data_IF_106096238099
#
_entry.id   IF_106096238099
#
_cell.length_a   1.000
_cell.length_b   1.000
_cell.length_c   1.000
_cell.angle_alpha   90.00
_cell.angle_beta   90.00
_cell.angle_gamma   90.00
#
_symmetry.space_group_name_H-M   'P 1'
#
loop_
_entity.id
_entity.type
_entity.pdbx_description
1 polymer ?
#
# COMPACT_ATOMS: atom_id res chain seq x y z
N UNK A 1 -89.58 -6.94 36.17
CA UNK A 1 -88.42 -7.98 37.05
C UNK A 1 -88.32 -8.76 36.33
N UNK A 2 -87.00 -8.79 37.03
CA UNK A 2 -85.77 -9.69 36.33
C UNK A 2 -85.12 -9.04 34.64
N UNK A 3 -83.73 -8.11 35.11
CA UNK A 3 -82.03 -8.64 35.53
C UNK A 3 -81.48 -9.09 34.27
N UNK A 4 -80.16 -8.09 34.30
CA UNK A 4 -79.21 -8.40 33.45
C UNK A 4 -78.96 -9.46 32.90
N UNK A 5 -78.20 -9.45 31.71
CA UNK A 5 -77.18 -9.87 31.00
C UNK A 5 -76.46 -9.12 30.15
N UNK A 6 -75.11 -8.70 30.36
CA UNK A 6 -74.56 -7.46 29.31
C UNK A 6 -73.39 -8.89 29.23
N UNK A 7 -73.19 -9.25 27.48
CA UNK A 7 -72.93 -10.25 26.74
C UNK A 7 -71.52 -9.48 26.32
N UNK A 8 -70.44 -9.52 27.13
CA UNK A 8 -68.96 -9.00 26.90
C UNK A 8 -68.57 -9.67 25.87
N UNK A 9 -68.48 -9.36 24.53
CA UNK A 9 -67.60 -9.65 23.55
C UNK A 9 -65.92 -9.55 23.84
N UNK A 10 -65.75 -10.97 24.13
CA UNK A 10 -64.35 -10.99 23.80
C UNK A 10 -63.72 -10.40 22.89
N UNK A 11 -62.77 -9.24 23.13
CA UNK A 11 -62.09 -9.48 22.07
C UNK A 11 -60.64 -10.40 22.31
N UNK A 12 -60.91 -11.28 20.86
CA UNK A 12 -59.62 -11.92 20.91
C UNK A 12 -58.17 -11.42 20.80
N UNK A 13 -57.11 -11.33 21.79
CA UNK A 13 -56.09 -11.11 21.64
C UNK A 13 -55.64 -11.31 20.65
N UNK A 14 -54.87 -10.54 19.59
CA UNK A 14 -54.07 -10.91 18.78
C UNK A 14 -53.09 -11.52 19.00
N UNK A 15 -52.49 -12.59 18.11
CA UNK A 15 -50.96 -13.10 18.73
C UNK A 15 -50.10 -12.29 19.20
N UNK A 16 -48.90 -12.34 20.20
CA UNK A 16 -47.85 -11.75 19.84
C UNK A 16 -46.88 -12.54 19.26
N UNK A 17 -46.70 -11.61 18.10
CA UNK A 17 -45.64 -12.24 17.20
C UNK A 17 -44.62 -11.63 17.77
N UNK A 18 -43.78 -13.09 18.16
CA UNK A 18 -42.52 -12.83 18.50
C UNK A 18 -41.57 -11.49 17.56
N UNK A 19 -40.65 -10.44 17.78
CA UNK A 19 -39.72 -9.60 17.17
C UNK A 19 -38.86 -10.64 16.24
N UNK A 20 -39.25 -11.04 14.96
CA UNK A 20 -38.21 -11.98 14.32
C UNK A 20 -36.89 -11.27 14.12
N UNK A 21 -36.63 -12.48 14.39
CA UNK A 21 -34.78 -12.58 15.21
C UNK A 21 -33.96 -11.61 13.74
N UNK A 22 -33.20 -10.99 14.41
CA UNK A 22 -32.40 -10.26 13.14
C UNK A 22 -31.50 -11.00 12.15
N UNK A 23 -31.72 -10.78 11.02
CA UNK A 23 -31.51 -11.57 10.00
C UNK A 23 -29.75 -11.79 9.95
N UNK A 24 -28.66 -11.17 11.01
CA UNK A 24 -27.76 -11.32 10.91
C UNK A 24 -27.20 -12.17 12.14
N UNK A 25 -28.00 -12.75 13.16
CA UNK A 25 -27.77 -13.66 14.05
C UNK A 25 -27.92 -14.91 13.49
N UNK A 26 -28.49 -15.09 12.29
CA UNK A 26 -28.43 -15.90 11.55
C UNK A 26 -27.26 -16.36 11.02
N UNK A 27 -26.40 -15.55 10.74
CA UNK A 27 -25.27 -15.16 10.12
C UNK A 27 -24.02 -15.79 11.43
N UNK A 28 -24.23 -15.77 12.85
CA UNK A 28 -23.68 -16.22 13.84
C UNK A 28 -23.22 -17.75 14.20
N UNK A 29 -24.63 -18.28 13.49
CA UNK A 29 -24.43 -20.10 13.56
C UNK A 29 -23.85 -20.50 12.79
N UNK A 30 -23.32 -20.35 11.36
CA UNK A 30 -22.28 -20.68 10.70
C UNK A 30 -21.06 -20.81 10.94
N UNK A 31 -20.45 -18.93 11.71
CA UNK A 31 -19.61 -18.49 12.39
C UNK A 31 -19.10 -19.38 13.52
N UNK A 32 -19.86 -19.51 14.15
CA UNK A 32 -19.58 -20.26 15.53
C UNK A 32 -19.35 -21.83 15.24
N UNK A 33 -20.33 -22.38 14.11
CA UNK A 33 -19.77 -23.68 13.48
C UNK A 33 -18.92 -24.31 12.93
N UNK A 34 -18.26 -22.85 12.09
CA UNK A 34 -16.55 -22.74 11.64
C UNK A 34 -15.91 -22.57 12.79
N UNK A 35 -16.18 -21.68 13.81
CA UNK A 35 -14.83 -22.08 15.26
C UNK A 35 -14.77 -23.25 16.06
N UNK A 36 -16.47 -23.69 15.77
CA UNK A 36 -16.49 -24.73 16.91
C UNK A 36 -15.39 -26.27 15.89
N UNK A 37 -15.74 -26.36 14.55
CA UNK A 37 -15.41 -27.35 13.86
C UNK A 37 -13.53 -27.18 13.59
N UNK A 38 -12.99 -26.03 13.72
CA UNK A 38 -11.39 -25.24 13.67
C UNK A 38 -11.15 -25.72 14.93
N UNK A 39 -11.85 -25.12 15.89
CA UNK A 39 -11.22 -25.55 17.16
C UNK A 39 -11.09 -27.27 17.49
N UNK A 40 -12.08 -28.05 16.95
CA UNK A 40 -11.99 -29.28 17.26
C UNK A 40 -10.92 -30.02 16.49
N UNK A 41 -10.77 -29.46 15.06
CA UNK A 41 -9.56 -29.53 14.46
C UNK A 41 -8.09 -29.47 15.05
N UNK A 42 -8.00 -28.59 16.21
CA UNK A 42 -6.71 -27.80 16.35
C UNK A 42 -6.51 -28.68 17.90
N UNK A 43 -8.20 -29.21 18.60
CA UNK A 43 -7.46 -29.77 20.04
C UNK A 43 -7.83 -31.35 19.40
N UNK A 44 -8.29 -31.75 18.44
CA UNK A 44 -8.16 -33.70 18.02
C UNK A 44 -6.56 -33.88 17.37
N UNK A 45 -5.69 -33.00 17.34
CA UNK A 45 -4.34 -33.05 16.71
C UNK A 45 -4.35 -33.67 15.48
N UNK A 46 -5.52 -32.90 14.30
CA UNK A 46 -6.08 -33.97 13.12
C UNK A 46 -5.40 -35.23 13.24
N UNK A 47 -5.96 -36.79 13.55
CA UNK A 47 -5.32 -37.29 13.48
C UNK A 47 -4.83 -37.65 12.33
N UNK A 48 -3.18 -37.84 11.29
CA UNK A 48 -3.08 -38.13 10.42
C UNK A 48 -2.33 -36.90 10.00
N UNK A 49 -2.67 -36.20 9.84
CA UNK A 49 -1.68 -34.90 9.12
C UNK A 49 -0.14 -34.95 9.68
N UNK A 50 0.35 -35.03 10.80
CA UNK A 50 1.80 -35.29 11.20
C UNK A 50 2.60 -36.57 10.18
N UNK A 51 1.75 -37.55 9.76
CA UNK A 51 2.09 -38.71 8.78
C UNK A 51 2.26 -38.67 7.45
N UNK A 52 1.61 -37.16 7.15
CA UNK A 52 1.76 -36.82 5.49
C UNK A 52 2.87 -35.91 5.54
N UNK A 53 3.33 -35.30 6.69
CA UNK A 53 4.77 -34.51 6.84
C UNK A 53 5.81 -35.56 7.24
N UNK A 54 5.56 -36.64 7.96
CA UNK A 54 7.10 -37.67 7.58
C UNK A 54 7.92 -38.23 6.41
N UNK A 55 8.79 -37.43 6.14
CA UNK A 55 9.57 -37.99 5.20
C UNK A 55 9.71 -36.37 4.51
N UNK A 56 8.79 -35.16 4.85
CA UNK A 56 9.48 -34.00 3.99
C UNK A 56 10.31 -33.07 4.44
N UNK A 57 11.11 -32.92 3.67
CA UNK A 57 12.33 -32.03 4.25
C UNK A 57 11.89 -31.00 4.87
N UNK A 58 12.44 -30.35 5.97
CA UNK A 58 12.21 -28.95 6.68
C UNK A 58 12.21 -27.75 5.61
N UNK A 59 11.27 -27.38 6.00
CA UNK A 59 11.09 -26.03 4.72
C UNK A 59 11.78 -24.81 5.54
N UNK A 60 13.16 -24.87 4.81
CA UNK A 60 13.68 -23.20 5.70
C UNK A 60 13.47 -21.89 4.62
N UNK A 61 12.27 -21.26 5.17
CA UNK A 61 12.01 -19.75 4.78
C UNK A 61 12.31 -19.02 5.63
N UNK A 62 13.51 -18.20 5.55
CA UNK A 62 14.27 -17.31 6.02
C UNK A 62 14.23 -15.65 5.06
N UNK A 63 13.59 -14.77 5.53
CA UNK A 63 13.83 -13.38 5.30
C UNK A 63 14.82 -12.52 6.03
N UNK A 64 15.38 -11.88 5.11
CA UNK A 64 16.22 -10.62 5.54
C UNK A 64 15.47 -9.60 5.84
N UNK A 65 15.46 -8.96 7.09
CA UNK A 65 14.86 -7.86 7.60
C UNK A 65 15.46 -6.66 7.99
N UNK A 66 16.35 -6.61 7.75
CA UNK A 66 17.68 -5.64 8.31
C UNK A 66 18.89 -5.73 7.97
N UNK A 67 20.05 -5.18 7.10
CA UNK A 67 21.33 -5.46 7.49
C UNK A 67 21.31 -4.01 8.14
N UNK A 68 22.60 -3.79 8.78
CA UNK A 68 23.23 -3.01 9.61
C UNK A 68 25.18 -2.95 9.60
N UNK A 69 25.44 -2.10 8.95
CA UNK A 69 27.27 -2.08 8.78
C UNK A 69 27.53 -1.08 9.86
N UNK A 70 28.21 -1.30 11.00
CA UNK A 70 28.97 -0.46 11.50
C UNK A 70 30.38 -0.88 11.29
N UNK A 71 31.66 0.08 11.73
CA UNK A 71 32.77 -0.54 11.49
C UNK A 71 33.37 -1.73 12.27
N UNK A 72 33.54 -2.46 11.61
CA UNK A 72 34.37 -3.89 11.33
C UNK A 72 33.23 -4.53 11.68
N UNK A 73 31.82 -4.98 11.27
CA UNK A 73 30.82 -5.50 11.99
C UNK A 73 29.45 -5.46 10.84
N UNK A 74 28.78 -6.53 10.47
CA UNK A 74 27.94 -6.43 9.24
C UNK A 74 26.68 -7.48 10.27
N UNK A 75 25.60 -6.37 10.97
CA UNK A 75 24.89 -6.99 11.45
C UNK A 75 23.38 -7.11 10.97
N UNK A 76 23.14 -8.90 10.71
CA UNK A 76 21.98 -8.74 10.14
C UNK A 76 20.64 -9.40 10.81
N UNK A 77 19.44 -8.95 10.34
CA UNK A 77 18.34 -9.26 10.92
C UNK A 77 17.80 -10.27 10.12
N UNK A 78 17.22 -11.52 10.65
CA UNK A 78 16.32 -12.25 9.93
C UNK A 78 15.32 -12.64 10.33
N UNK A 79 14.12 -13.49 9.99
CA UNK A 79 13.36 -13.86 10.30
C UNK A 79 12.70 -15.12 9.87
N UNK A 80 12.41 -16.02 10.34
CA UNK A 80 11.83 -17.71 9.80
C UNK A 80 10.87 -17.16 9.79
N UNK A 81 10.10 -17.74 8.47
CA UNK A 81 9.35 -17.77 7.76
C UNK A 81 8.48 -18.53 7.28
N UNK A 82 9.20 -19.71 7.28
CA UNK A 82 8.65 -20.78 7.45
C UNK A 82 7.94 -21.86 8.65
N UNK A 83 7.11 -22.82 8.45
CA UNK A 83 6.74 -23.42 9.58
C UNK A 83 7.41 -24.20 10.31
N UNK A 84 8.73 -24.41 9.76
CA UNK A 84 9.64 -25.36 10.91
C UNK A 84 10.73 -24.08 11.50
N UNK A 85 10.89 -25.04 12.37
CA UNK A 85 12.08 -24.13 13.48
C UNK A 85 13.46 -24.18 12.25
N UNK A 86 14.32 -23.39 12.60
CA UNK A 86 15.03 -23.03 11.35
C UNK A 86 16.61 -22.17 12.55
N UNK A 87 17.86 -22.46 12.21
CA UNK A 87 19.01 -22.52 13.08
C UNK A 87 19.77 -22.31 11.91
N UNK A 88 20.96 -20.87 12.05
CA UNK A 88 21.81 -20.49 11.37
C UNK A 88 23.73 -21.13 11.80
N UNK A 89 24.05 -21.68 10.83
CA UNK A 89 24.94 -22.40 11.52
C UNK A 89 26.04 -22.25 11.01
N UNK A 90 26.21 -21.66 10.04
CA UNK A 90 27.17 -20.62 9.44
C UNK A 90 27.14 -19.52 8.43
N UNK A 91 27.80 -18.33 8.58
CA UNK A 91 27.85 -17.06 7.45
C UNK A 91 28.74 -17.20 6.88
N UNK A 92 28.56 -17.10 5.35
CA UNK A 92 30.05 -16.84 4.70
C UNK A 92 29.68 -15.06 4.22
N UNK A 93 30.89 -14.43 3.54
CA UNK A 93 30.53 -13.37 3.30
C UNK A 93 31.93 -13.65 2.41
N UNK A 94 31.21 -12.94 0.94
CA UNK A 94 31.76 -13.49 -0.31
C UNK A 94 32.55 -14.66 0.06
N UNK A 95 33.64 -14.96 -0.01
CA UNK A 95 34.61 -16.06 -0.24
C UNK A 95 34.87 -16.71 0.94
N UNK A 96 34.52 -16.15 2.22
CA UNK A 96 35.06 -16.06 3.43
C UNK A 96 33.95 -16.56 4.81
N UNK A 97 34.04 -17.40 5.28
CA UNK A 97 33.29 -18.08 6.20
C UNK A 97 33.79 -16.94 7.39
N UNK A 98 32.85 -16.43 7.88
CA UNK A 98 33.25 -15.13 9.17
C UNK A 98 32.45 -15.97 10.44
N UNK A 99 33.07 -15.19 11.52
CA UNK A 99 32.91 -15.62 12.83
C UNK A 99 31.84 -14.56 13.15
N UNK A 100 30.43 -15.34 13.80
CA UNK A 100 29.12 -14.52 14.08
C UNK A 100 28.99 -15.03 15.25
N UNK A 101 27.76 -14.30 16.28
CA UNK A 101 27.02 -14.32 17.32
C UNK A 101 25.85 -13.87 16.88
N UNK A 102 24.98 -14.85 17.38
CA UNK A 102 23.29 -14.72 17.25
C UNK A 102 22.79 -14.47 18.62
N UNK A 103 21.79 -13.42 18.24
CA UNK A 103 20.49 -13.34 19.89
C UNK A 103 19.65 -14.67 19.86
N UNK A 104 19.77 -15.66 18.79
CA UNK A 104 18.73 -16.18 19.46
C UNK A 104 19.45 -18.03 18.48
N UNK A 105 19.60 -18.80 18.99
CA UNK A 105 19.99 -20.13 18.54
C UNK A 105 19.39 -20.71 17.34
N UNK A 106 17.74 -20.53 17.70
CA UNK A 106 16.37 -21.29 16.55
C UNK A 106 15.34 -20.58 16.75
N UNK A 107 14.99 -19.78 15.52
CA UNK A 107 13.84 -19.65 15.59
C UNK A 107 12.65 -20.35 15.37
N UNK A 108 11.67 -19.57 16.22
CA UNK A 108 10.65 -20.45 15.89
C UNK A 108 9.91 -20.10 14.65
N UNK A 109 8.96 -20.42 13.98
CA UNK A 109 7.66 -20.04 12.90
C UNK A 109 7.50 -18.16 14.06
N UNK A 110 7.86 -17.04 12.46
CA UNK A 110 7.66 -16.06 12.64
C UNK A 110 9.00 -15.08 13.77
N UNK A 111 9.53 -16.25 14.50
CA UNK A 111 10.89 -15.65 14.51
C UNK A 111 11.81 -15.01 14.84
N UNK A 112 12.35 -13.51 14.98
CA UNK A 112 13.62 -13.38 14.22
C UNK A 112 15.02 -13.59 15.19
N UNK A 113 15.43 -13.35 14.56
CA UNK A 113 17.35 -13.29 15.12
C UNK A 113 18.07 -12.11 14.74
N UNK A 114 19.37 -11.73 15.30
CA UNK A 114 20.53 -10.81 14.81
C UNK A 114 21.51 -11.53 14.53
N UNK A 115 22.25 -11.42 13.40
CA UNK A 115 23.54 -12.25 13.58
C UNK A 115 24.35 -10.76 13.44
N UNK A 116 25.05 -10.94 14.28
CA UNK A 116 26.53 -10.18 14.48
C UNK A 116 27.88 -10.96 14.12
N UNK A 117 28.15 -9.95 12.46
CA UNK A 117 29.23 -10.82 12.30
C UNK A 117 30.62 -10.16 12.27
N UNK A 118 31.46 -10.63 12.38
CA UNK A 118 32.27 -9.68 12.67
C UNK A 118 33.63 -9.59 10.99
N UNK A 119 32.99 -8.59 10.49
CA UNK A 119 33.99 -8.63 9.05
C UNK A 119 34.25 -7.34 8.80
N UNK A 120 35.50 -6.99 8.80
CA UNK A 120 35.63 -5.22 7.95
C UNK A 120 35.50 -5.31 6.71
N UNK A 121 34.29 -4.74 6.28
CA UNK A 121 34.09 -4.29 4.69
C UNK A 121 34.64 -2.53 4.99
N UNK A 122 34.45 -2.67 3.34
CA UNK A 122 34.96 -1.40 2.59
C UNK A 122 34.01 -0.72 2.33
N UNK A 123 33.66 0.69 2.21
CA UNK A 123 32.92 1.86 1.53
C UNK A 123 32.56 1.49 0.46
N UNK A 124 31.41 1.54 -0.39
CA UNK A 124 31.45 1.44 -1.56
C UNK A 124 31.34 -0.20 -2.04
N UNK A 125 31.67 -0.85 -1.87
CA UNK A 125 32.06 -2.50 -2.21
C UNK A 125 30.40 -3.02 -2.07
N UNK A 126 30.14 -4.03 -2.92
CA UNK A 126 29.24 -5.08 -2.79
C UNK A 126 29.69 -6.14 -2.09
N UNK A 127 29.26 -6.64 -1.25
CA UNK A 127 29.06 -8.06 -1.24
C UNK A 127 27.81 -8.99 -1.07
N UNK A 128 28.50 -10.52 -1.18
CA UNK A 128 27.14 -11.50 -1.14
C UNK A 128 27.82 -12.02 0.27
N UNK A 129 26.45 -11.98 1.09
CA UNK A 129 25.86 -12.68 2.27
C UNK A 129 25.57 -13.85 2.12
N UNK A 130 25.95 -15.44 2.43
CA UNK A 130 25.41 -16.67 2.57
C UNK A 130 25.37 -17.09 4.07
N UNK A 131 23.90 -17.12 4.36
CA UNK A 131 23.58 -17.40 5.82
C UNK A 131 23.57 -19.35 5.44
N UNK A 132 23.69 -19.78 5.87
CA UNK A 132 23.84 -21.67 6.03
C UNK A 132 23.47 -21.93 7.26
N UNK A 133 22.13 -22.83 6.97
CA UNK A 133 20.69 -23.02 8.16
C UNK A 133 22.15 -24.78 8.77
N UNK A 134 21.43 -24.96 9.82
CA UNK A 134 21.63 -26.57 10.33
C UNK A 134 21.35 -27.59 9.31
N UNK A 135 20.62 -27.13 8.46
CA UNK A 135 20.12 -28.46 7.39
C UNK A 135 20.52 -27.87 6.06
N UNK A 136 21.81 -27.53 5.93
CA UNK A 136 22.32 -27.18 4.74
C UNK A 136 21.84 -26.59 3.60
N UNK A 137 20.33 -25.57 4.13
CA UNK A 137 20.07 -24.66 3.34
C UNK A 137 20.72 -23.55 2.93
N UNK A 138 20.97 -22.50 1.92
CA UNK A 138 21.70 -21.28 1.30
C UNK A 138 20.98 -20.50 1.33
N UNK A 139 20.59 -19.33 2.26
CA UNK A 139 20.24 -18.27 2.02
C UNK A 139 20.74 -17.00 2.16
N UNK A 140 20.42 -16.48 0.45
CA UNK A 140 21.74 -15.45 0.05
C UNK A 140 21.25 -14.21 0.38
N UNK A 141 21.98 -13.32 1.08
CA UNK A 141 21.36 -11.59 1.23
C UNK A 141 22.21 -10.70 0.47
N UNK A 142 22.25 -9.72 -0.45
CA UNK A 142 23.10 -9.18 -1.06
C UNK A 142 23.20 -7.86 -0.62
N UNK A 143 24.58 -7.15 -0.42
CA UNK A 143 24.64 -5.40 0.00
C UNK A 143 25.52 -5.27 -1.39
N UNK A 144 24.44 -4.47 -2.13
CA UNK A 144 24.90 -3.53 -3.04
C UNK A 144 25.68 -2.59 -3.69
N UNK A 145 25.97 -1.88 -2.08
CA UNK A 145 27.00 -1.31 -1.95
C UNK A 145 26.90 -0.80 -0.35
N UNK A 146 27.98 -1.18 0.24
CA UNK A 146 28.21 -1.45 1.54
C UNK A 146 28.44 0.56 2.10
N UNK A 147 27.36 0.62 2.85
CA UNK A 147 27.78 2.29 4.01
C UNK A 147 27.38 2.07 5.20
N UNK A 148 28.22 3.19 5.60
CA UNK A 148 27.20 3.24 7.19
C UNK A 148 26.23 3.05 7.44
N UNK A 149 25.48 1.93 8.02
CA UNK A 149 24.14 2.49 8.43
C UNK A 149 23.92 3.57 9.50
N UNK A 150 22.66 4.32 8.83
CA UNK A 150 22.67 5.66 9.57
C UNK A 150 22.13 5.40 11.34
N UNK A 151 22.50 6.13 12.31
CA UNK A 151 22.02 6.32 13.29
C UNK A 151 20.49 7.21 13.47
N UNK A 152 19.82 5.82 13.99
CA UNK A 152 18.04 5.78 14.18
C UNK A 152 17.97 7.16 15.35
N UNK A 153 18.83 8.12 15.34
CA UNK A 153 18.36 9.25 16.16
C UNK A 153 17.58 10.48 15.75
N UNK A 154 17.15 11.29 16.63
CA UNK A 154 15.89 12.36 16.29
C UNK A 154 16.24 13.01 14.60
N UNK A 155 17.60 13.27 14.09
CA UNK A 155 18.17 13.92 12.91
C UNK A 155 17.95 13.42 11.71
N UNK A 156 18.06 11.71 12.01
CA UNK A 156 17.67 10.53 11.07
C UNK A 156 16.13 10.82 10.55
N UNK A 157 15.13 10.80 12.04
CA UNK A 157 13.64 11.35 11.36
C UNK A 157 13.48 12.51 11.38
N UNK A 158 14.12 13.80 11.76
CA UNK A 158 13.94 14.48 10.84
C UNK A 158 14.18 15.01 9.20
N UNK A 159 15.48 14.12 9.08
CA UNK A 159 15.52 13.94 7.62
C UNK A 159 14.27 13.29 6.69
N UNK A 160 13.78 11.94 7.33
CA UNK A 160 12.86 11.44 6.83
C UNK A 160 11.92 12.33 6.20
N UNK A 161 11.20 13.18 7.41
CA UNK A 161 10.25 14.05 7.85
C UNK A 161 10.46 14.98 6.80
N UNK A 162 11.41 15.31 6.54
CA UNK A 162 11.86 16.64 5.61
C UNK A 162 12.12 15.98 3.99
N UNK A 163 12.54 14.45 3.53
CA UNK A 163 12.03 13.88 2.42
C UNK A 163 10.88 13.63 2.07
N UNK A 164 10.43 13.44 2.96
CA UNK A 164 8.87 13.40 2.93
C UNK A 164 8.06 14.24 2.96
N UNK A 165 8.66 15.44 2.86
CA UNK A 165 7.72 17.29 2.50
C UNK A 165 8.55 17.23 0.91
N UNK A 166 9.24 16.84 0.39
CA UNK A 166 10.24 16.78 -0.61
C UNK A 166 9.52 16.42 -1.68
N UNK A 167 9.36 15.52 -1.63
CA UNK A 167 8.70 13.86 -2.22
C UNK A 167 7.28 14.47 -2.17
N UNK A 168 6.75 14.24 -1.22
CA UNK A 168 4.90 14.58 -1.31
C UNK A 168 4.27 15.97 -1.74
N UNK A 169 4.88 16.39 -0.35
CA UNK A 169 3.54 17.78 -0.05
C UNK A 169 4.12 18.88 -1.22
N UNK A 170 5.08 18.98 -1.58
CA UNK A 170 6.09 20.48 -2.22
C UNK A 170 5.84 19.86 -3.42
N UNK A 171 5.97 18.43 -4.32
CA UNK A 171 5.62 18.55 -5.72
C UNK A 171 4.21 18.59 -6.00
N UNK A 172 3.12 17.92 -5.32
CA UNK A 172 1.65 18.10 -5.30
C UNK A 172 1.22 19.09 -5.46
N UNK A 173 1.72 20.28 -4.14
CA UNK A 173 1.59 21.44 -4.36
C UNK A 173 1.97 22.51 -5.61
N UNK A 174 2.93 22.21 -6.18
CA UNK A 174 3.56 22.58 -7.25
C UNK A 174 2.43 22.37 -8.68
N UNK A 175 2.13 20.83 -8.48
CA UNK A 175 1.22 20.64 -9.47
C UNK A 175 -0.06 21.30 -9.58
N UNK A 176 -0.47 21.53 -7.71
CA UNK A 176 -1.21 22.24 -7.88
C UNK A 176 -2.05 23.88 -8.27
N UNK A 177 -0.74 24.15 -8.35
CA UNK A 177 -0.31 26.04 -8.85
C UNK A 177 -0.59 25.87 -10.04
N UNK A 178 -0.83 24.83 -10.78
CA UNK A 178 -1.25 25.39 -12.39
C UNK A 178 -2.66 25.35 -12.29
N UNK A 179 -3.32 25.44 -11.45
CA UNK A 179 -4.71 25.75 -11.44
C UNK A 179 -4.80 27.06 -12.05
N UNK A 180 -4.59 28.10 -12.20
CA UNK A 180 -5.16 29.61 -13.36
C UNK A 180 -5.05 28.91 -14.27
N UNK A 181 -3.83 28.52 -15.02
CA UNK A 181 -3.75 28.12 -16.51
C UNK A 181 -5.11 27.19 -16.24
N UNK A 182 -5.47 26.21 -15.85
CA UNK A 182 -6.20 25.38 -15.73
C UNK A 182 -7.79 25.47 -15.99
N UNK A 183 -8.04 26.56 -14.94
CA UNK A 183 -9.44 27.72 -15.09
C UNK A 183 -9.23 28.24 -16.54
N UNK A 184 -8.83 28.75 -17.25
CA UNK A 184 -8.50 29.42 -18.28
C UNK A 184 -8.70 28.65 -19.51
N UNK A 185 -8.54 27.65 -19.55
CA UNK A 185 -8.02 26.81 -20.90
C UNK A 185 -9.78 26.31 -21.24
N UNK A 186 -9.54 25.96 -22.46
CA UNK A 186 -10.77 25.43 -23.36
C UNK A 186 -10.85 23.80 -22.77
N UNK A 187 -12.75 23.57 -22.48
CA UNK A 187 -12.65 22.58 -22.50
C UNK A 187 -12.00 21.09 -23.21
N UNK A 188 -11.89 21.90 -24.35
CA UNK A 188 -10.99 20.34 -25.13
C UNK A 188 -9.68 20.21 -24.95
N UNK A 189 -8.65 21.20 -23.99
CA UNK A 189 -7.68 21.11 -23.70
C UNK A 189 -8.14 20.43 -21.68
N UNK A 190 -8.84 20.89 -21.08
CA UNK A 190 -9.25 19.96 -20.01
C UNK A 190 -9.31 18.35 -20.31
N UNK A 191 -9.82 18.34 -21.25
CA UNK A 191 -10.00 17.10 -21.11
C UNK A 191 -8.72 16.22 -21.73
N UNK A 192 -8.00 17.02 -22.55
CA UNK A 192 -6.49 16.13 -23.49
C UNK A 192 -5.90 15.96 -22.03
N UNK A 193 -5.64 16.90 -20.82
CA UNK A 193 -4.86 16.79 -19.90
C UNK A 193 -5.77 15.54 -18.75
N UNK A 194 -7.01 16.09 -18.52
CA UNK A 194 -7.88 14.74 -17.98
C UNK A 194 -7.17 13.41 -18.61
N UNK A 195 -6.69 13.07 -20.15
CA UNK A 195 -5.89 12.42 -20.26
C UNK A 195 -4.96 11.74 -20.06
N UNK A 196 -4.33 12.76 -20.44
CA UNK A 196 -2.61 12.81 -19.43
C UNK A 196 -2.66 12.16 -18.05
N UNK A 197 -3.30 12.79 -17.75
CA UNK A 197 -3.51 12.28 -15.88
C UNK A 197 -3.80 10.89 -15.95
N UNK A 198 -5.23 10.18 -16.71
CA UNK A 198 -5.56 9.01 -16.43
C UNK A 198 -4.16 8.23 -17.15
N UNK A 199 -3.55 8.75 -18.44
CA UNK A 199 -2.72 7.69 -18.55
C UNK A 199 -1.69 7.80 -17.52
N UNK A 200 -0.99 8.73 -17.10
CA UNK A 200 -0.19 9.04 -15.92
C UNK A 200 -0.71 7.39 -14.53
N UNK A 201 -1.79 8.07 -14.42
CA UNK A 201 -2.37 7.14 -12.93
C UNK A 201 -2.42 5.96 -13.22
N UNK A 202 -2.26 5.31 -14.73
CA UNK A 202 -2.64 4.07 -15.05
C UNK A 202 -1.21 3.31 -15.42
N UNK A 203 -0.01 4.40 -15.88
CA UNK A 203 1.48 3.91 -15.91
C UNK A 203 1.87 3.67 -13.89
N UNK A 204 1.26 4.51 -13.13
CA UNK A 204 1.87 4.33 -11.93
C UNK A 204 1.13 2.99 -11.05
N UNK A 205 -0.32 2.55 -11.82
CA UNK A 205 -0.76 1.36 -10.67
C UNK A 205 0.06 0.26 -11.21
N UNK A 206 0.31 0.21 -12.75
CA UNK A 206 0.98 -1.19 -13.22
C UNK A 206 2.46 -1.01 -12.26
N UNK A 207 3.69 0.03 -12.96
CA UNK A 207 4.63 -0.28 -12.39
C UNK A 207 5.28 -0.27 -10.91
N UNK A 208 3.90 0.32 -9.65
CA UNK A 208 4.06 0.30 -8.29
C UNK A 208 3.34 -1.30 -7.98
N UNK A 209 2.48 -2.02 -9.03
CA UNK A 209 2.12 -3.16 -8.62
C UNK A 209 3.61 -4.38 -9.12
N UNK A 210 4.13 -4.11 -10.15
CA UNK A 210 5.38 -4.80 -10.48
C UNK A 210 6.29 -4.77 -9.38
N UNK A 211 7.02 -3.16 -8.98
CA UNK A 211 7.88 -3.35 -7.84
C UNK A 211 7.43 -4.14 -6.87
N UNK A 212 6.10 -3.96 -6.32
CA UNK A 212 5.54 -4.54 -5.05
C UNK A 212 5.50 -6.03 -4.81
N UNK A 213 5.44 -6.37 -6.52
CA UNK A 213 4.94 -7.82 -6.61
C UNK A 213 6.19 -8.38 -6.85
N UNK A 214 7.55 -7.96 -6.70
CA UNK A 214 8.94 -8.27 -7.54
C UNK A 214 9.50 -8.37 -5.94
N UNK A 215 9.12 -7.49 -5.17
CA UNK A 215 10.03 -7.51 -3.13
C UNK A 215 9.52 -8.48 -2.62
N UNK A 216 8.24 -9.04 -2.85
CA UNK A 216 8.15 -10.44 -2.49
C UNK A 216 7.79 -11.48 -3.02
N UNK A 217 8.27 -11.45 -4.35
CA UNK A 217 8.86 -12.44 -5.30
C UNK A 217 9.03 -13.82 -4.62
N UNK A 218 9.99 -13.78 -4.10
CA UNK A 218 10.95 -15.24 -3.35
C UNK A 218 10.56 -15.39 -1.81
N UNK A 219 9.39 -14.35 -1.42
CA UNK A 219 8.66 -14.37 0.07
C UNK A 219 7.48 -15.50 -0.29
N UNK A 220 7.21 -16.42 0.81
CA UNK A 220 5.45 -16.93 0.97
C UNK A 220 4.77 -16.50 2.29
N UNK A 221 5.44 -16.00 2.90
CA UNK A 221 4.82 -15.31 4.17
C UNK A 221 3.32 -14.77 3.38
N UNK A 222 2.39 -14.85 4.35
CA UNK A 222 1.28 -13.89 3.89
C UNK A 222 0.77 -14.00 2.55
N UNK A 223 1.34 -15.33 2.21
CA UNK A 223 0.65 -15.68 0.81
C UNK A 223 1.49 -14.37 -0.63
N UNK A 224 2.88 -14.09 -0.38
CA UNK A 224 3.60 -13.69 -1.04
C UNK A 224 2.84 -12.50 -1.69
N UNK A 225 3.73 -12.78 -3.46
CA UNK A 225 2.27 -11.82 -4.21
C UNK A 225 1.15 -11.16 -4.35
N UNK A 226 0.38 -12.45 -3.20
CA UNK A 226 -1.00 -12.18 -2.84
C UNK A 226 -1.65 -10.78 -1.81
N UNK A 227 -0.14 -10.18 -0.84
CA UNK A 227 -0.43 -9.19 -0.25
C UNK A 227 -0.78 -8.19 -1.19
N UNK A 228 0.19 -7.98 -2.16
CA UNK A 228 0.04 -6.56 -3.16
C UNK A 228 -1.18 -6.57 -3.77
N UNK A 229 -2.12 -7.64 -3.93
CA UNK A 229 -3.34 -8.00 -4.58
C UNK A 229 -4.10 -7.21 -3.49
N UNK A 230 -4.37 -8.12 -2.19
CA UNK A 230 -4.97 -7.93 -1.47
C UNK A 230 -5.37 -6.10 -0.83
N UNK A 231 -3.72 -5.39 -1.08
CA UNK A 231 -3.75 -4.31 -0.42
C UNK A 231 -4.25 -3.38 -1.64
N UNK A 232 -4.15 -3.61 -3.15
CA UNK A 232 -5.17 -2.81 -4.14
C UNK A 232 -6.32 -2.84 -3.99
N UNK A 233 -6.83 -3.93 -3.27
CA UNK A 233 -8.16 -4.40 -3.63
C UNK A 233 -8.29 -3.58 -2.61
N UNK A 234 -8.58 -3.83 -1.21
CA UNK A 234 -8.59 -3.11 0.06
C UNK A 234 -8.94 -1.66 -0.72
N UNK A 235 -7.65 -0.89 -0.99
CA UNK A 235 -7.59 0.41 -1.13
C UNK A 235 -8.73 0.98 -2.14
N UNK A 236 -8.60 0.43 -3.10
CA UNK A 236 -9.71 0.50 -4.56
C UNK A 236 -11.20 -0.05 -3.41
N UNK A 237 -11.61 -0.58 -3.14
CA UNK A 237 -12.80 -1.07 -2.30
C UNK A 237 -13.09 0.19 -1.59
N UNK A 238 -12.10 0.64 -0.65
CA UNK A 238 -12.32 1.82 0.33
C UNK A 238 -12.44 3.04 -0.23
N UNK A 239 -11.78 3.31 -1.33
CA UNK A 239 -12.18 4.30 -1.88
C UNK A 239 -13.31 4.21 -2.67
N UNK A 240 -14.10 3.47 -3.14
CA UNK A 240 -15.52 3.14 -4.07
C UNK A 240 -16.73 3.29 -2.82
N UNK A 241 -16.34 2.26 -1.43
CA UNK A 241 -17.71 2.72 -0.72
C UNK A 241 -17.27 3.82 -0.01
N UNK A 242 -16.31 4.56 -0.05
CA UNK A 242 -16.07 6.50 0.30
C UNK A 242 -16.84 6.98 -0.68
N UNK A 243 -16.37 6.68 -2.03
CA UNK A 243 -17.69 7.94 -3.47
C UNK A 243 -19.25 7.05 -3.05
N UNK A 244 -19.04 5.94 -2.35
CA UNK A 244 -20.89 5.10 -2.34
C UNK A 244 -21.46 6.13 -1.15
N UNK A 245 -20.72 6.23 0.24
CA UNK A 245 -21.19 6.74 0.96
C UNK A 245 -21.40 8.23 0.99
N UNK A 246 -20.28 9.16 -0.11
CA UNK A 246 -20.40 10.38 0.45
C UNK A 246 -21.17 10.68 -1.05
N UNK A 247 -21.99 9.71 -1.52
CA UNK A 247 -23.30 9.95 -2.56
C UNK A 247 -24.72 9.94 -1.62
N UNK A 248 -24.72 8.75 -1.14
CA UNK A 248 -25.44 8.97 -0.13
C UNK A 248 -25.91 9.36 0.89
N UNK A 249 -25.13 10.42 1.27
CA UNK A 249 -25.36 11.74 2.28
C UNK A 249 -25.40 13.00 0.99
N UNK A 250 -25.97 12.99 0.48
CA UNK A 250 -26.84 14.16 -0.28
C UNK A 250 -27.69 13.80 -0.19
N UNK A 251 -28.41 15.50 -0.02
CA UNK A 251 -29.75 15.54 -0.14
C UNK A 251 -30.67 15.03 -1.06
N UNK A 252 -31.70 14.62 -1.83
CA UNK A 252 -31.97 14.06 -3.02
C UNK A 252 -32.15 15.10 -3.60
N UNK A 253 -31.35 14.86 -4.68
CA UNK A 253 -31.42 15.95 -5.83
C UNK A 253 -32.42 15.60 -7.23
N UNK A 254 -32.91 17.09 -7.49
CA UNK A 254 -33.89 17.08 -8.14
C UNK A 254 -33.65 16.16 -9.23
N UNK A 255 -35.01 15.30 -9.82
CA UNK A 255 -34.90 14.61 -10.93
C UNK A 255 -34.07 15.23 -12.22
N UNK A 256 -32.95 14.48 -12.61
CA UNK A 256 -32.55 14.45 -13.56
C UNK A 256 -30.86 14.95 -13.70
N UNK A 257 -30.67 14.95 -12.02
CA UNK A 257 -29.04 15.34 -12.10
C UNK A 257 -27.85 14.28 -12.18
N UNK A 258 -26.98 14.38 -12.43
CA UNK A 258 -26.47 13.43 -12.62
C UNK A 258 -25.87 12.83 -11.41
N UNK A 259 -25.82 11.10 -11.27
CA UNK A 259 -25.46 10.61 -10.11
C UNK A 259 -23.56 10.86 -9.76
N UNK A 260 -22.72 12.03 -10.54
CA UNK A 260 -21.08 11.71 -10.08
C UNK A 260 -21.54 12.82 -8.58
N UNK A 261 -20.55 12.66 -7.96
CA UNK A 261 -19.97 13.22 -7.24
C UNK A 261 -19.91 14.73 -7.74
N UNK A 262 -19.95 15.89 -6.18
CA UNK A 262 -19.97 16.94 -6.98
C UNK A 262 -18.74 17.51 -7.19
N UNK A 263 -17.56 18.22 -7.91
CA UNK A 263 -16.30 18.88 -7.60
C UNK A 263 -15.13 18.44 -6.67
N UNK A 264 -16.42 19.46 -5.61
CA UNK A 264 -14.96 19.54 -4.18
C UNK A 264 -14.85 18.12 -3.60
N UNK A 265 -16.01 17.46 -3.45
CA UNK A 265 -15.98 15.67 -3.28
C UNK A 265 -14.91 15.10 -4.16
N UNK A 266 -15.44 15.01 -5.19
CA UNK A 266 -14.47 14.62 -6.11
C UNK A 266 -13.06 14.57 -6.30
N UNK A 267 -12.55 16.27 -5.89
CA UNK A 267 -11.41 16.66 -5.66
C UNK A 267 -10.84 15.94 -4.19
N UNK A 268 -11.51 16.03 -3.46
CA UNK A 268 -11.20 15.32 -2.16
C UNK A 268 -11.09 13.75 -1.98
N UNK A 269 -11.92 13.04 -2.60
CA UNK A 269 -11.91 11.85 -3.72
C UNK A 269 -10.41 11.37 -3.67
N UNK A 270 -9.95 12.28 -4.78
CA UNK A 270 -8.68 12.17 -5.70
C UNK A 270 -7.46 12.29 -4.92
N UNK A 271 -7.55 13.21 -4.08
CA UNK A 271 -6.21 13.71 -2.88
C UNK A 271 -6.21 12.85 -1.90
N UNK A 272 -7.48 11.85 -1.51
CA UNK A 272 -7.45 10.77 -0.47
C UNK A 272 -6.94 9.44 -1.54
N UNK A 273 -6.73 9.56 -2.17
CA UNK A 273 -6.18 8.02 -3.63
C UNK A 273 -4.84 8.37 -3.46
N UNK A 274 -4.32 9.77 -3.87
CA UNK A 274 -2.91 10.15 -3.93
C UNK A 274 -2.07 10.14 -2.54
N UNK A 275 -2.84 10.72 -1.49
CA UNK A 275 -2.53 10.42 -0.40
C UNK A 275 -2.11 8.63 0.63
N UNK A 276 -3.07 7.76 -0.71
CA UNK A 276 -2.64 6.27 -0.08
C UNK A 276 -1.74 5.92 -1.10
N UNK A 277 -1.53 6.65 -2.21
CA UNK A 277 0.11 6.16 -2.97
C UNK A 277 0.74 7.15 -2.61
N UNK A 278 1.19 7.92 -2.22
CA UNK A 278 2.30 8.78 -1.66
C UNK A 278 2.81 8.18 -0.24
N UNK A 279 1.98 7.30 0.80
CA UNK A 279 2.11 6.71 1.76
C UNK A 279 2.85 5.53 1.45
N UNK A 280 3.06 5.01 0.43
CA UNK A 280 3.75 3.77 -0.09
C UNK A 280 5.02 4.16 -0.41
N UNK A 281 5.28 5.69 -1.43
CA UNK A 281 6.49 6.00 -1.99
C UNK A 281 6.93 6.26 -0.61
N UNK A 282 6.31 7.51 0.46
CA UNK A 282 7.57 7.37 1.61
C UNK A 282 8.18 6.13 2.46
N UNK A 283 7.14 5.58 2.52
CA UNK A 283 7.70 3.91 3.06
C UNK A 283 8.48 3.71 2.26
N UNK A 284 8.75 3.78 0.65
CA UNK A 284 9.73 3.33 0.34
C UNK A 284 11.34 4.07 0.49
N UNK A 285 10.90 4.84 0.71
CA UNK A 285 12.26 6.23 0.67
C UNK A 285 12.66 6.17 2.43
N UNK A 286 11.91 5.87 2.92
CA UNK A 286 12.10 5.70 4.56
C UNK A 286 12.71 3.90 4.74
N UNK A 287 12.35 2.89 4.01
CA UNK A 287 12.84 1.95 4.07
C UNK A 287 14.29 1.80 3.27
N UNK A 288 14.56 2.32 2.18
CA UNK A 288 15.65 2.29 1.21
C UNK A 288 17.05 3.01 2.45
N UNK A 289 16.93 4.15 3.11
CA UNK A 289 17.53 4.90 3.98
C UNK A 289 17.82 4.14 5.16
N UNK A 290 16.79 3.67 6.06
CA UNK A 290 16.69 2.26 7.11
C UNK A 290 18.10 1.23 6.66
N UNK A 291 17.89 0.86 5.32
CA UNK A 291 19.36 0.00 5.01
C UNK A 291 20.17 0.57 4.20
N UNK A 292 20.19 1.49 4.56
CA UNK A 292 21.91 2.19 3.57
C UNK A 292 21.95 2.15 2.34
N UNK A 293 20.53 2.24 1.69
CA UNK A 293 20.94 2.09 0.34
C UNK A 293 20.66 3.63 -0.06
N UNK A 294 21.87 4.62 -0.23
CA UNK A 294 21.50 5.95 -0.58
C UNK A 294 21.54 6.11 -1.74
N UNK A 295 21.86 5.22 -2.80
CA UNK A 295 21.54 5.51 -4.03
C UNK A 295 20.53 5.09 -4.62
N UNK A 296 19.64 4.17 -4.07
CA UNK A 296 18.10 3.81 -4.51
C UNK A 296 17.03 4.48 -3.58
N UNK A 297 17.43 5.21 -2.69
CA UNK A 297 16.52 6.69 -1.78
C UNK A 297 16.72 7.17 -2.59
N UNK A 298 17.94 8.15 -3.37
CA UNK A 298 18.00 9.44 -4.60
C UNK A 298 17.26 9.08 -5.40
N UNK A 299 17.45 8.02 -6.29
CA UNK A 299 16.98 7.65 -7.61
C UNK A 299 15.00 8.04 -7.38
N UNK A 300 14.81 7.23 -5.85
CA UNK A 300 13.22 7.19 -5.40
C UNK A 300 12.85 8.74 -5.43
N UNK A 301 13.68 9.44 -4.95
CA UNK A 301 13.28 10.75 -4.83
C UNK A 301 12.86 11.90 -5.53
N UNK A 302 14.07 11.43 -6.84
CA UNK A 302 13.67 11.93 -8.03
C UNK A 302 12.67 11.82 -9.21
N UNK A 303 12.42 10.39 -8.59
CA UNK A 303 11.25 9.48 -9.72
C UNK A 303 9.76 9.85 -9.51
N UNK A 304 9.54 10.14 -7.97
CA UNK A 304 8.45 10.57 -7.17
C UNK A 304 8.46 11.79 -7.11
N UNK A 305 9.25 13.09 -6.96
CA UNK A 305 9.03 14.24 -7.19
C UNK A 305 8.38 14.64 -8.57
N UNK A 306 8.79 14.12 -9.58
CA UNK A 306 8.55 14.42 -10.81
C UNK A 306 7.14 13.94 -11.53
N UNK A 307 6.39 12.60 -10.94
CA UNK A 307 5.09 12.55 -11.33
C UNK A 307 4.63 13.08 -10.29
N UNK A 308 4.92 13.09 -8.64
CA UNK A 308 4.00 13.61 -7.56
C UNK A 308 3.45 15.58 -8.30
N UNK A 309 4.16 16.10 -9.07
CA UNK A 309 4.21 17.35 -9.37
C UNK A 309 2.85 16.98 -10.77
N UNK A 310 3.00 15.81 -11.14
CA UNK A 310 1.52 15.73 -12.47
C UNK A 310 0.59 15.53 -11.22
N UNK A 311 0.34 14.94 -10.30
CA UNK A 311 -0.85 14.49 -9.27
C UNK A 311 -1.33 15.55 -9.11
N UNK A 312 -1.04 16.57 -8.65
CA UNK A 312 -1.40 18.10 -8.31
C UNK A 312 -2.40 18.75 -9.29
N UNK A 313 -2.04 18.15 -10.47
CA UNK A 313 -2.96 18.43 -11.59
C UNK A 313 -4.47 17.86 -11.60
N UNK A 314 -4.20 16.67 -11.54
CA UNK A 314 -5.62 15.68 -11.31
C UNK A 314 -6.08 16.37 -9.78
N UNK A 315 -5.50 16.72 -9.15
CA UNK A 315 -6.43 17.40 -8.44
C UNK A 315 -7.43 18.51 -8.10
N UNK A 316 -6.47 19.38 -8.97
CA UNK A 316 -7.44 20.65 -9.15
C UNK A 316 -8.00 20.63 -10.77
N UNK A 317 -8.22 19.68 -11.53
CA UNK A 317 -8.64 19.06 -12.63
C UNK A 317 -10.11 19.52 -12.42
N UNK A 318 -11.04 18.74 -11.75
CA UNK A 318 -12.07 18.91 -11.28
C UNK A 318 -12.64 20.20 -10.77
N UNK A 319 -12.11 21.01 -10.22
CA UNK A 319 -12.35 22.40 -9.63
C UNK A 319 -12.05 23.38 -10.69
N UNK A 320 -12.01 22.93 -12.16
CA UNK A 320 -11.30 24.14 -13.19
C UNK A 320 -12.55 25.46 -13.04
N UNK A 321 -13.20 24.65 -12.87
CA UNK A 321 -15.10 25.80 -12.93
C UNK A 321 -15.67 26.40 -11.96
N UNK A 322 -14.80 25.96 -11.02
CA UNK A 322 -15.09 26.37 -9.15
C UNK A 322 -14.25 26.17 -8.14
N UNK A 323 -13.41 27.16 -8.26
CA UNK A 323 -12.41 27.19 -7.85
C UNK A 323 -12.90 26.91 -5.95
N UNK A 324 -11.64 26.62 -5.16
CA UNK A 324 -11.68 26.22 -3.72
C UNK A 324 -11.13 28.44 -3.72
N UNK A 325 -11.23 28.60 -2.03
CA UNK A 325 -9.82 29.32 -1.99
C UNK A 325 -9.07 28.88 -1.41
N UNK A 326 -7.91 29.43 -0.98
CA UNK A 326 -6.70 28.61 -0.76
C UNK A 326 -6.65 28.14 0.84
N UNK A 327 -7.00 27.96 1.39
CA UNK A 327 -7.29 27.01 2.71
C UNK A 327 -7.63 26.02 2.42
N UNK A 328 -8.67 25.67 1.75
CA UNK A 328 -9.07 24.11 1.13
C UNK A 328 -8.36 23.94 -0.04
N UNK A 329 -7.55 24.43 -0.83
CA UNK A 329 -6.65 24.26 -2.15
C UNK A 329 -5.23 23.39 -0.79
N UNK A 330 -5.14 24.21 -0.11
CA UNK A 330 -3.55 23.47 1.23
C UNK A 330 -4.34 22.38 1.65
N UNK A 331 -5.14 22.23 1.95
CA UNK A 331 -5.56 21.01 2.67
C UNK A 331 -5.73 20.16 1.94
N UNK A 332 -6.20 19.90 0.40
CA UNK A 332 -6.14 19.33 -0.61
C UNK A 332 -4.89 18.61 -0.61
N UNK A 333 -3.88 19.63 -0.93
CA UNK A 333 -2.78 19.54 -1.33
C UNK A 333 -1.62 18.76 -0.48
N UNK A 334 -2.02 19.30 1.32
CA UNK A 334 -2.06 18.47 2.63
C UNK A 334 -1.90 17.05 2.86
N UNK A 335 -3.82 16.95 2.14
CA UNK A 335 -4.56 15.25 2.16
C UNK A 335 -3.51 14.34 1.34
N UNK A 336 -3.37 15.28 0.26
CA UNK A 336 -2.49 14.14 -0.75
C UNK A 336 -1.14 13.83 -0.56
N UNK A 337 -0.20 15.71 -0.55
CA UNK A 337 1.09 14.76 0.27
C UNK A 337 2.02 14.89 1.45
N UNK A 338 1.06 14.89 2.63
CA UNK A 338 1.59 14.44 3.77
C UNK A 338 1.68 12.78 4.49
N UNK A 339 0.84 12.11 3.44
CA UNK A 339 0.98 10.86 4.28
C UNK A 339 2.23 10.58 3.45
N UNK A 340 3.17 10.84 2.83
CA UNK A 340 4.50 10.23 2.27
C UNK A 340 5.98 10.61 3.53
N UNK A 341 4.95 12.22 4.31
CA UNK A 341 5.76 11.86 5.54
C UNK A 341 5.46 10.77 6.24
N UNK A 342 4.71 9.93 6.53
CA UNK A 342 3.97 9.33 7.53
C UNK A 342 4.96 8.02 7.27
N UNK A 343 4.99 7.41 5.75
CA UNK A 343 5.25 6.57 4.76
C UNK A 343 7.03 6.70 5.20
N UNK A 344 7.29 7.84 4.95
CA UNK A 344 9.14 7.54 5.14
C UNK A 344 9.26 7.45 6.93
N UNK A 345 8.51 8.08 8.14
CA UNK A 345 8.91 7.92 9.29
C UNK A 345 8.29 6.12 9.42
N UNK A 346 7.27 5.34 8.91
CA UNK A 346 7.31 3.91 9.12
C UNK A 346 8.19 3.32 8.30
N UNK A 347 8.87 3.78 7.45
CA UNK A 347 9.73 2.94 6.85
C UNK A 347 11.12 3.25 7.29
N UNK A 348 11.52 4.02 7.68
CA UNK A 348 12.69 4.65 8.76
C UNK A 348 12.58 3.66 9.81
N UNK A 349 11.65 2.96 10.60
CA UNK A 349 11.64 2.28 11.66
C UNK A 349 12.19 0.92 11.25
N UNK A 350 11.19 0.06 10.43
CA UNK A 350 11.03 -1.23 10.22
C UNK A 350 11.04 -1.53 9.20
N UNK A 351 12.03 -2.50 8.16
CA UNK A 351 11.89 -2.50 7.05
C UNK A 351 11.33 -4.45 7.06
N UNK A 352 10.23 -4.42 6.58
CA UNK A 352 9.44 -5.27 6.42
C UNK A 352 8.64 -5.68 4.82
N UNK A 353 9.17 -6.78 4.40
CA UNK A 353 9.10 -6.90 2.99
C UNK A 353 7.31 -7.25 2.36
N UNK A 354 6.58 -7.89 3.41
CA UNK A 354 4.94 -8.18 3.05
C UNK A 354 4.18 -6.74 3.28
N UNK A 355 4.78 -6.02 4.37
CA UNK A 355 4.25 -4.71 5.14
C UNK A 355 4.57 -3.55 3.99
N UNK A 356 5.32 -3.73 3.52
CA UNK A 356 6.16 -2.54 2.16
C UNK A 356 5.38 -3.21 0.88
N UNK A 357 4.99 -4.25 0.42
CA UNK A 357 4.62 -4.82 -0.96
C UNK A 357 3.05 -4.63 -0.47
N UNK A 358 2.47 -4.72 0.43
CA UNK A 358 1.27 -4.67 0.83
C UNK A 358 0.74 -3.18 0.76
N UNK A 359 1.47 -1.94 1.48
CA UNK A 359 1.41 -0.42 1.10
C UNK A 359 1.78 -0.03 0.00
N UNK A 360 2.65 -0.13 -1.01
CA UNK A 360 2.57 -0.37 -2.71
C UNK A 360 1.40 -0.90 -3.10
N UNK A 361 1.05 -1.78 -2.96
CA UNK A 361 -0.13 -2.44 -3.01
C UNK A 361 -1.42 -1.52 -2.69
N UNK A 362 -1.44 -1.13 -1.76
CA UNK A 362 -2.28 -0.18 -1.34
C UNK A 362 -2.44 1.27 -2.19
N UNK A 363 -1.46 1.88 -2.57
CA UNK A 363 -0.96 2.90 -3.09
C UNK A 363 -1.39 2.70 -5.13
N UNK A 364 -1.06 1.01 -5.37
CA UNK A 364 -1.54 0.75 -6.72
C UNK A 364 -3.34 1.09 -6.84
N UNK A 365 -3.56 -0.09 -5.74
CA UNK A 365 -5.05 -0.04 -6.15
C UNK A 365 -5.60 1.75 -6.04
N UNK A 366 -5.32 2.56 -5.07
CA UNK A 366 -5.62 3.99 -4.88
C UNK A 366 -5.30 4.94 -6.09
N UNK A 367 -4.12 4.52 -6.99
CA UNK A 367 -4.37 5.14 -7.73
C UNK A 367 -4.97 4.72 -9.45
N UNK A 368 -5.09 3.65 -9.27
CA UNK A 368 -6.02 2.45 -10.59
C UNK A 368 -7.53 3.11 -10.24
N UNK A 369 -8.20 3.10 -9.01
CA UNK A 369 -9.20 3.97 -8.52
C UNK A 369 -9.85 5.42 -8.97
N UNK A 370 -8.84 6.64 -8.83
CA UNK A 370 -8.93 7.16 -9.26
C UNK A 370 -8.55 7.70 -10.80
N UNK A 371 -7.92 6.96 -11.49
CA UNK A 371 -8.06 6.86 -13.22
C UNK A 371 -9.41 6.45 -13.12
N UNK A 372 -10.14 5.27 -13.01
CA UNK A 372 -10.87 5.01 -13.25
C UNK A 372 -12.13 6.28 -13.25
N UNK A 373 -12.05 7.04 -11.71
CA UNK A 373 -12.70 8.17 -11.43
C UNK A 373 -12.38 9.07 -12.70
N UNK A 374 -11.39 9.68 -12.93
CA UNK A 374 -11.27 10.34 -13.76
C UNK A 374 -12.07 10.04 -15.55
N UNK A 375 -12.12 9.27 -15.97
CA UNK A 375 -12.68 8.47 -16.97
C UNK A 375 -14.06 9.70 -17.41
N UNK A 376 -15.17 9.34 -16.77
CA UNK A 376 -16.06 10.27 -17.19
C UNK A 376 -16.07 11.44 -17.11
N UNK A 377 -14.89 12.12 -16.59
CA UNK A 377 -14.65 13.43 -17.22
C UNK A 377 -13.88 13.57 -18.45
N UNK A 378 -13.81 12.28 -19.25
CA UNK A 378 -12.96 12.63 -20.51
C UNK A 378 -13.75 12.82 -21.57
N UNK A 379 -15.66 12.32 -21.07
CA UNK A 379 -16.68 12.53 -22.33
C UNK A 379 -16.44 14.06 -22.66
N UNK A 380 -16.67 13.85 -24.24
CA UNK A 380 -17.10 14.79 -25.00
C UNK A 380 -18.41 15.19 -25.13
N UNK A 381 -18.90 15.70 -26.02
CA UNK A 381 -20.43 16.46 -26.25
C UNK A 381 -20.67 15.26 -26.43
N UNK A 382 -20.67 14.22 -27.20
CA UNK A 382 -21.64 13.31 -27.56
C UNK A 382 -21.49 12.39 -27.02
N UNK A 383 -21.34 12.07 -25.48
CA UNK A 383 -21.05 11.17 -24.58
C UNK A 383 -19.60 10.28 -25.09
N UNK A 384 -19.17 10.81 -25.86
CA UNK A 384 -17.16 9.32 -26.18
C UNK A 384 -16.15 9.44 -25.13
N UNK A 385 -15.83 9.28 -24.80
CA UNK A 385 -14.92 8.88 -23.74
C UNK A 385 -13.68 8.38 -24.15
N UNK A 386 -13.54 8.06 -25.37
CA UNK A 386 -12.38 7.66 -26.11
C UNK A 386 -12.31 8.36 -27.75
N UNK A 387 -12.08 9.62 -27.52
CA UNK A 387 -12.16 10.69 -28.92
C UNK A 387 -10.52 10.18 -29.00
N UNK A 388 -10.00 10.85 -30.52
CA UNK A 388 -8.26 10.94 -30.86
C UNK A 388 -7.66 11.81 -29.73
N UNK A 389 -8.24 13.26 -30.04
CA UNK A 389 -7.36 13.71 -28.48
C UNK A 389 -7.75 13.34 -26.90
N UNK A 390 -8.07 12.94 -26.56
CA UNK A 390 -8.48 11.84 -25.09
C UNK A 390 -7.54 10.63 -25.14
N UNK A 391 -7.38 10.06 -26.21
CA UNK A 391 -6.39 9.27 -26.67
C UNK A 391 -4.84 9.52 -26.73
N UNK A 392 -4.76 10.34 -27.28
CA UNK A 392 -3.36 10.50 -27.56
C UNK A 392 -2.87 11.40 -26.35
N UNK A 393 -3.97 12.07 -25.32
CA UNK A 393 -3.52 12.62 -23.97
C UNK A 393 -3.00 11.43 -23.28
N UNK A 394 -4.20 10.05 -23.41
CA UNK A 394 -3.38 9.04 -22.14
C UNK A 394 -2.21 8.50 -22.82
N UNK A 395 -1.85 8.48 -24.33
CA UNK A 395 -0.87 7.71 -24.43
C UNK A 395 0.70 8.61 -24.21
N UNK A 396 0.27 10.47 -24.32
CA UNK A 396 1.00 11.10 -23.65
C UNK A 396 1.50 10.71 -22.27
N UNK A 397 0.39 10.81 -21.26
CA UNK A 397 0.46 10.56 -20.16
C UNK A 397 1.41 9.15 -19.84
N UNK A 398 1.26 8.08 -20.28
CA UNK A 398 1.89 6.93 -20.55
C UNK A 398 3.09 7.23 -20.78
N UNK A 399 3.60 7.76 -22.31
CA UNK A 399 4.76 7.71 -22.60
C UNK A 399 6.07 8.67 -21.56
N UNK A 400 5.29 10.05 -20.53
CA UNK A 400 5.83 10.70 -20.09
C UNK A 400 6.15 9.94 -19.17
N UNK A 401 5.40 9.26 -18.44
CA UNK A 401 5.90 8.46 -17.16
C UNK A 401 7.00 7.41 -17.91
N UNK A 402 7.12 6.95 -18.75
CA UNK A 402 7.74 5.59 -19.33
C UNK A 402 9.31 6.64 -19.27
N UNK A 403 9.03 7.58 -20.19
CA UNK A 403 10.26 8.54 -20.05
C UNK A 403 10.96 8.71 -18.94
N UNK A 404 10.50 9.22 -18.16
CA UNK A 404 10.44 9.63 -16.81
C UNK A 404 11.19 8.56 -16.03
N UNK A 405 10.64 7.28 -15.96
CA UNK A 405 11.64 5.95 -15.45
C UNK A 405 13.07 6.33 -16.49
N UNK A 406 12.69 5.94 -17.40
CA UNK A 406 14.52 6.24 -18.45
C UNK A 406 15.50 6.70 -18.07
N UNK A 407 14.68 8.11 -17.83
CA UNK A 407 15.76 9.28 -17.10
C UNK A 407 16.12 8.88 -15.72
N UNK A 408 15.68 8.54 -15.21
CA UNK A 408 15.99 8.33 -13.74
C UNK A 408 17.27 6.75 -13.32
N UNK A 409 17.02 6.31 -14.40
CA UNK A 409 18.00 5.18 -14.22
C UNK A 409 19.17 5.36 -14.90
N UNK A 410 19.22 6.36 -16.01
CA UNK A 410 20.49 6.72 -16.73
C UNK A 410 21.14 7.55 -15.39
#
# INVERSE_FOLDING_TARGET
>A
MSLDEKTAAGQAAAPHRRPPVPAWLLGLGPLVLIAIVLGLFTVLNAPGLNRLSEGVPPKEEIAVEDVRLTPGQIAITVRNEGPDPVSIAQVNVSDYYAMFTQTRETMAPLESTTLTISYSWVDGDPYEVALVTSNGGKIPAAIEAAALSPERGGSFFALMTLLGVYVGVIPVALGMLWMPFVRRAPASWVRILLGVTVGLLAFLAIDATLEATELVADNRAFGGPMVVFLGAAVAYLLLEGTDAWMRHRREPAAEGTSAALPPHRLALLIAIGIGLHNLGEGLAIGSAYAVGSLALGASLIIGFAIHNTTEGLAIVTPLAKQPPGLPRLAALGLVAGAPAIAGALIGATVYQPALAAFLLGVGAGAVAQVAVKLLPMLKDKAGMTFTAATTAGIILGLAVMFTTGLLVLA
#
